data_IF_976663855354
#
_entry.id   IF_976663855354
#
_cell.length_a   1.000
_cell.length_b   1.000
_cell.length_c   1.000
_cell.angle_alpha   90.00
_cell.angle_beta   90.00
_cell.angle_gamma   90.00
#
_symmetry.space_group_name_H-M   'P 1'
#
loop_
_entity.id
_entity.type
_entity.pdbx_description
1 polymer ?
#
# COMPACT_ATOMS: atom_id res chain seq x y z
N UNK A 1 -20.33 -24.21 -10.21
CA UNK A 1 -20.12 -22.53 -9.30
C UNK A 1 -19.52 -21.56 -10.08
N UNK A 2 -19.94 -20.21 -10.05
CA UNK A 2 -19.27 -18.96 -10.59
C UNK A 2 -18.44 -18.96 -10.34
N UNK A 3 -17.12 -18.69 -11.20
CA UNK A 3 -15.78 -18.22 -11.76
C UNK A 3 -15.37 -17.13 -10.09
N UNK A 4 -14.13 -17.59 -9.57
CA UNK A 4 -14.05 -16.65 -8.94
C UNK A 4 -13.61 -15.25 -9.54
N UNK A 5 -13.16 -14.07 -9.09
CA UNK A 5 -12.53 -12.82 -9.80
C UNK A 5 -11.26 -12.47 -9.97
N UNK A 6 -10.56 -12.95 -11.52
CA UNK A 6 -9.35 -12.95 -11.26
C UNK A 6 -8.51 -11.72 -11.31
N UNK A 7 -7.14 -12.21 -11.12
CA UNK A 7 -6.24 -10.99 -11.26
C UNK A 7 -5.45 -10.88 -12.85
N UNK A 8 -5.76 -10.03 -13.49
CA UNK A 8 -5.72 -9.86 -14.93
C UNK A 8 -4.15 -9.79 -15.07
N UNK A 9 -3.41 -9.11 -13.91
CA UNK A 9 -1.49 -8.63 -14.06
C UNK A 9 -1.75 -10.20 -13.03
N UNK A 10 -0.89 -10.76 -13.60
CA UNK A 10 -0.12 -11.84 -13.13
C UNK A 10 0.38 -12.87 -13.84
N UNK A 11 1.42 -13.73 -13.06
CA UNK A 11 2.41 -13.78 -13.68
C UNK A 11 2.65 -15.28 -12.65
N UNK A 12 2.77 -16.90 -14.29
CA UNK A 12 2.56 -18.08 -14.07
C UNK A 12 1.16 -18.40 -12.57
N UNK A 13 0.27 -17.59 -13.19
CA UNK A 13 -0.98 -17.65 -11.98
C UNK A 13 -0.91 -17.04 -10.73
N UNK A 14 0.14 -16.52 -10.06
CA UNK A 14 0.69 -15.92 -9.12
C UNK A 14 0.38 -14.28 -9.07
N UNK A 15 -1.02 -13.44 -8.70
CA UNK A 15 -1.17 -11.94 -8.72
C UNK A 15 -0.25 -11.01 -8.62
N UNK A 16 0.40 -10.10 -9.30
CA UNK A 16 1.24 -9.33 -9.05
C UNK A 16 1.54 -8.05 -8.09
N UNK A 17 0.06 -7.98 -8.07
CA UNK A 17 -0.60 -6.82 -7.10
C UNK A 17 -0.01 -7.23 -5.60
N UNK A 18 -0.78 -8.54 -5.56
CA UNK A 18 -0.40 -9.38 -3.99
C UNK A 18 1.39 -9.75 -3.54
N UNK A 19 1.68 -9.47 -4.55
CA UNK A 19 3.35 -9.75 -4.78
C UNK A 19 4.09 -8.35 -4.44
N UNK A 20 3.09 -7.66 -4.87
CA UNK A 20 4.04 -5.71 -4.42
C UNK A 20 3.82 -4.83 -3.08
N UNK A 21 2.25 -5.04 -2.83
CA UNK A 21 2.12 -4.56 -1.18
C UNK A 21 2.32 -5.00 -0.11
N UNK A 22 3.14 -5.75 0.08
CA UNK A 22 4.13 -6.06 1.32
C UNK A 22 5.00 -5.04 1.49
N UNK A 23 5.30 -4.02 0.08
CA UNK A 23 6.81 -3.08 0.43
C UNK A 23 6.52 -1.90 0.94
N UNK A 24 5.63 -1.40 0.14
CA UNK A 24 5.32 0.30 0.76
C UNK A 24 4.69 0.12 1.81
N UNK A 25 3.92 -1.05 2.29
CA UNK A 25 3.20 -1.20 3.88
C UNK A 25 4.22 -1.22 4.70
N UNK A 26 5.35 -2.31 4.53
CA UNK A 26 6.63 -2.42 5.35
C UNK A 26 7.28 -0.94 5.27
N UNK A 27 7.93 -0.68 4.43
CA UNK A 27 8.53 0.93 4.07
C UNK A 27 8.13 1.74 5.04
N UNK A 28 6.24 2.27 4.64
CA UNK A 28 5.71 3.25 5.55
C UNK A 28 5.50 3.36 6.95
N UNK A 29 5.77 1.89 7.22
CA UNK A 29 5.51 1.03 8.59
C UNK A 29 6.85 1.67 9.10
N UNK A 30 8.14 0.91 8.97
CA UNK A 30 9.86 1.69 8.99
C UNK A 30 9.70 3.06 9.39
N UNK A 31 9.07 3.73 8.57
CA UNK A 31 9.29 5.24 8.32
C UNK A 31 8.94 6.00 9.78
N UNK A 32 7.26 4.93 10.12
CA UNK A 32 6.69 5.72 11.42
C UNK A 32 7.67 5.29 12.68
N UNK A 33 8.06 4.15 12.57
CA UNK A 33 9.19 3.82 13.39
C UNK A 33 10.55 4.48 13.28
N UNK A 34 10.64 4.75 12.84
CA UNK A 34 12.34 5.42 12.28
C UNK A 34 12.21 7.03 13.18
N UNK A 35 10.71 7.91 12.98
CA UNK A 35 10.40 8.58 13.23
C UNK A 35 9.89 8.67 14.78
N UNK A 36 9.64 7.82 15.07
CA UNK A 36 9.25 7.86 16.94
C UNK A 36 10.77 7.75 17.64
N UNK A 37 11.88 6.97 16.74
CA UNK A 37 13.17 6.53 17.29
C UNK A 37 13.74 7.88 16.82
N UNK A 38 13.89 8.76 15.90
CA UNK A 38 14.23 10.62 15.91
C UNK A 38 13.74 11.35 16.95
N UNK A 39 12.35 11.24 17.18
CA UNK A 39 11.85 12.23 18.10
C UNK A 39 12.39 11.89 19.28
N UNK A 40 12.88 10.46 19.73
CA UNK A 40 13.33 10.10 21.19
C UNK A 40 14.81 10.57 21.29
N UNK A 41 15.56 10.37 19.99
CA UNK A 41 17.06 10.35 20.48
C UNK A 41 17.61 11.82 19.80
N UNK A 42 17.14 12.16 18.65
CA UNK A 42 17.32 13.28 18.21
C UNK A 42 18.80 12.87 17.02
N UNK A 43 18.63 11.66 16.85
CA UNK A 43 19.90 11.24 15.91
C UNK A 43 19.15 11.32 14.58
N UNK A 44 19.86 12.39 13.76
CA UNK A 44 19.75 12.63 12.20
C UNK A 44 19.81 11.42 11.82
N UNK A 45 20.99 10.38 11.47
CA UNK A 45 20.61 8.91 10.97
C UNK A 45 19.25 8.03 10.44
N UNK A 46 18.80 8.55 12.25
CA UNK A 46 16.86 8.11 11.07
C UNK A 46 16.35 8.92 10.60
N UNK A 47 16.86 10.34 10.25
CA UNK A 47 15.87 11.11 8.99
C UNK A 47 16.13 10.76 7.75
N UNK A 48 17.80 10.52 7.64
CA UNK A 48 17.97 9.82 6.53
C UNK A 48 17.82 8.32 5.94
N UNK A 49 17.53 7.62 6.94
CA UNK A 49 16.57 6.26 6.74
C UNK A 49 15.33 6.52 6.01
N UNK A 50 14.53 7.40 6.81
CA UNK A 50 13.12 7.59 6.61
C UNK A 50 13.27 8.20 4.59
N UNK A 51 13.91 9.04 4.63
CA UNK A 51 14.06 9.62 2.92
C UNK A 51 14.20 8.33 1.95
N UNK A 52 14.91 7.28 2.43
CA UNK A 52 14.87 6.32 1.94
C UNK A 52 14.03 5.21 1.44
N UNK A 53 13.67 5.47 2.93
CA UNK A 53 12.29 3.87 2.95
C UNK A 53 10.96 4.70 2.30
N UNK A 54 10.61 6.43 2.53
CA UNK A 54 9.86 6.61 1.87
C UNK A 54 9.62 6.66 0.38
N UNK A 55 11.14 7.06 -0.30
CA UNK A 55 11.43 6.98 -1.72
C UNK A 55 11.05 5.95 -2.45
N UNK A 56 11.50 4.74 -2.10
CA UNK A 56 11.26 3.31 -1.94
C UNK A 56 10.04 2.94 -1.88
N UNK A 57 9.01 3.17 -0.75
CA UNK A 57 8.10 2.95 -0.65
C UNK A 57 6.89 3.53 -1.92
N UNK A 58 7.36 4.99 -1.85
CA UNK A 58 6.42 5.50 -3.04
C UNK A 58 6.60 4.54 -4.83
N UNK A 59 7.85 4.34 -4.94
CA UNK A 59 7.96 3.89 -5.88
C UNK A 59 7.48 2.15 -6.09
N UNK A 60 7.43 1.31 -4.85
CA UNK A 60 6.47 0.19 -4.75
C UNK A 60 5.05 0.29 -5.01
N UNK A 61 4.67 1.12 -4.47
CA UNK A 61 3.24 2.12 -4.52
C UNK A 61 2.60 2.35 -5.58
N UNK A 62 3.59 3.04 -6.63
CA UNK A 62 3.11 3.06 -7.78
C UNK A 62 2.93 1.76 -8.59
N UNK A 63 3.88 0.77 -8.30
CA UNK A 63 4.23 -0.49 -8.81
C UNK A 63 2.91 -1.51 -8.98
N UNK A 64 2.71 -0.92 -7.37
CA UNK A 64 1.70 -1.96 -6.48
C UNK A 64 0.28 -1.74 -7.25
N UNK A 65 -0.20 0.04 -7.59
CA UNK A 65 -1.65 0.69 -8.01
C UNK A 65 -1.25 0.67 -9.41
N UNK A 66 -0.36 0.49 -9.86
CA UNK A 66 -0.48 0.17 -11.87
C UNK A 66 -1.12 -1.09 -11.83
N UNK A 67 -0.15 -2.53 -10.44
CA UNK A 67 -0.86 -4.05 -11.04
C UNK A 67 -2.50 -4.16 -10.87
N UNK A 68 -2.57 -3.36 -9.21
CA UNK A 68 -4.26 -3.07 -9.09
C UNK A 68 -5.13 -2.55 -10.00
N UNK A 69 -4.93 -1.86 -10.62
CA UNK A 69 -5.60 -0.87 -11.84
C UNK A 69 -5.99 -1.82 -12.42
N UNK A 70 -4.89 -2.51 -13.35
CA UNK A 70 -4.98 -3.27 -14.32
C UNK A 70 -5.86 -4.57 -13.98
N UNK A 71 -5.73 -5.04 -12.53
CA UNK A 71 -7.00 -5.76 -12.18
C UNK A 71 -8.38 -5.50 -12.07
N UNK A 72 -8.59 -4.68 -11.76
CA UNK A 72 -10.01 -3.01 -11.43
C UNK A 72 -10.62 -3.59 -12.96
N UNK A 73 -9.72 -2.89 -13.83
CA UNK A 73 -10.03 -2.68 -15.44
C UNK A 73 -10.04 -3.91 -16.07
N UNK A 74 -9.70 -5.13 -15.70
CA UNK A 74 -9.83 -6.03 -16.52
C UNK A 74 -10.72 -7.10 -15.73
N UNK A 75 -11.65 -6.94 -14.62
CA UNK A 75 -12.48 -7.62 -14.36
C UNK A 75 -13.62 -7.35 -13.68
N UNK A 76 -14.50 -7.25 -14.23
CA UNK A 76 -16.31 -6.42 -13.79
C UNK A 76 -16.70 -7.04 -12.12
N UNK A 77 -16.38 -8.08 -11.70
CA UNK A 77 -16.14 -8.73 -10.73
C UNK A 77 -15.68 -7.63 -9.67
N UNK A 78 -14.57 -7.53 -10.07
CA UNK A 78 -13.89 -6.69 -8.86
C UNK A 78 -14.23 -5.39 -8.68
N UNK A 79 -14.61 -5.06 -9.75
CA UNK A 79 -15.12 -3.12 -9.97
C UNK A 79 -16.39 -2.79 -9.48
N UNK A 80 -16.95 -4.13 -9.07
CA UNK A 80 -18.26 -4.31 -8.36
C UNK A 80 -18.83 -4.37 -6.87
N UNK A 81 -17.06 -4.41 -6.16
CA UNK A 81 -16.88 -4.59 -5.17
C UNK A 81 -16.61 -3.49 -4.60
N UNK A 82 -17.09 -3.00 -3.36
CA UNK A 82 -17.18 -1.68 -2.57
C UNK A 82 -15.78 -1.61 -1.81
N UNK A 83 -15.27 -3.04 -1.33
CA UNK A 83 -14.46 -2.87 -0.74
C UNK A 83 -12.92 -2.60 -1.62
N UNK A 84 -13.18 -3.09 -2.99
CA UNK A 84 -12.49 -2.94 -3.94
C UNK A 84 -11.80 -0.88 -4.17
N UNK A 85 -12.68 -0.13 -4.06
CA UNK A 85 -12.50 1.03 -4.00
C UNK A 85 -12.03 2.07 -2.91
N UNK A 86 -13.09 1.40 -1.89
CA UNK A 86 -12.11 1.72 -0.35
C UNK A 86 -10.54 1.46 -0.29
N UNK A 87 -10.47 0.34 -0.83
CA UNK A 87 -8.84 -0.15 -0.68
C UNK A 87 -7.96 0.95 -1.80
N UNK A 88 -8.46 0.79 -2.45
CA UNK A 88 -7.44 1.88 -4.02
C UNK A 88 -7.87 3.29 -3.26
N UNK A 89 -8.65 4.31 -3.07
CA UNK A 89 -8.73 5.01 -2.96
C UNK A 89 -7.85 5.60 -1.39
N UNK A 90 -7.88 4.60 -0.53
CA UNK A 90 -7.11 4.86 0.79
C UNK A 90 -6.04 4.96 0.33
N UNK A 91 -5.16 4.01 -0.37
CA UNK A 91 -4.06 3.85 -0.90
C UNK A 91 -3.59 5.19 -1.58
N UNK A 92 -4.59 5.53 -2.58
CA UNK A 92 -4.24 7.13 -3.10
C UNK A 92 -3.77 7.72 -2.25
N UNK A 93 -4.75 8.07 -1.02
CA UNK A 93 -4.70 8.97 0.06
C UNK A 93 -3.25 9.03 0.60
N UNK A 94 -2.89 7.93 0.91
CA UNK A 94 -1.29 7.40 1.50
C UNK A 94 -0.46 7.80 0.59
N UNK A 95 -0.28 7.67 -0.83
CA UNK A 95 0.44 8.31 -1.92
C UNK A 95 0.75 9.41 -1.44
N UNK A 96 -0.12 9.77 -1.65
CA UNK A 96 -0.38 11.71 -1.43
C UNK A 96 0.15 11.71 -0.47
N UNK A 97 -0.29 11.50 0.93
CA UNK A 97 0.44 12.16 1.74
C UNK A 97 1.96 11.99 2.16
N UNK A 98 2.48 10.82 1.60
CA UNK A 98 3.97 10.02 1.60
C UNK A 98 4.56 11.13 0.65
N UNK A 99 4.13 11.34 -0.41
CA UNK A 99 4.97 12.20 -1.35
C UNK A 99 5.13 13.63 -0.90
N UNK A 100 4.10 14.06 -0.18
CA UNK A 100 4.33 15.24 0.28
C UNK A 100 5.29 15.31 1.75
N UNK A 101 5.10 14.53 2.21
CA UNK A 101 5.94 14.04 4.05
C UNK A 101 7.75 13.53 3.09
N UNK A 102 7.71 12.69 2.18
CA UNK A 102 9.43 12.53 1.27
C UNK A 102 9.63 14.19 0.47
N UNK A 103 8.72 14.87 0.57
CA UNK A 103 9.01 16.20 -0.60
C UNK A 103 9.47 16.85 0.55
N UNK A 104 9.34 17.20 2.23
CA UNK A 104 9.30 17.92 3.04
C UNK A 104 10.52 17.71 3.82
N UNK A 105 11.11 16.21 3.92
CA UNK A 105 12.35 15.95 4.00
C UNK A 105 12.72 16.04 3.33
N UNK A 106 13.18 16.06 2.32
CA UNK A 106 13.64 16.20 0.87
C UNK A 106 14.41 18.03 1.33
N UNK A 107 13.36 18.91 1.03
CA UNK A 107 13.57 20.07 1.38
C UNK A 107 13.86 20.55 2.66
N UNK A 108 13.59 19.90 3.75
CA UNK A 108 13.86 21.02 5.14
C UNK A 108 14.38 19.79 6.48
N UNK A 109 14.80 18.58 6.03
CA UNK A 109 15.74 17.89 6.27
C UNK A 109 14.76 16.99 7.99
N UNK A 110 15.30 17.18 9.04
CA UNK A 110 15.21 16.98 10.67
C UNK A 110 14.10 18.01 10.61
N UNK A 111 13.96 19.16 10.30
CA UNK A 111 12.54 20.13 10.63
C UNK A 111 11.40 19.54 9.95
N UNK A 112 11.39 18.84 9.26
CA UNK A 112 10.17 18.43 8.65
C UNK A 112 9.53 16.87 9.44
N UNK A 113 10.95 16.16 10.19
CA UNK A 113 10.06 15.20 11.14
C UNK A 113 9.06 15.17 11.95
N UNK A 114 10.01 16.45 13.31
CA UNK A 114 8.41 16.67 14.40
C UNK A 114 7.92 18.15 14.43
N UNK A 115 6.98 18.33 14.48
CA UNK A 115 5.77 17.46 14.67
C UNK A 115 5.50 16.90 13.69
N UNK A 116 5.45 17.47 12.56
CA UNK A 116 4.45 17.12 11.33
C UNK A 116 4.60 16.09 10.83
N UNK A 117 5.52 15.33 9.96
CA UNK A 117 5.90 14.27 9.77
C UNK A 117 5.81 13.17 10.55
N UNK A 118 5.95 13.30 11.38
CA UNK A 118 5.54 11.86 12.79
C UNK A 118 3.75 11.84 13.03
N UNK A 119 3.32 12.51 12.56
CA UNK A 119 1.87 12.80 12.49
C UNK A 119 1.08 12.44 11.17
N UNK A 120 1.71 12.73 10.18
CA UNK A 120 1.80 12.38 8.85
C UNK A 120 2.13 10.84 8.68
N UNK A 121 3.16 10.09 9.37
CA UNK A 121 3.55 8.52 9.14
C UNK A 121 2.39 7.95 10.32
N UNK A 122 2.29 8.60 11.43
CA UNK A 122 0.85 8.08 11.91
C UNK A 122 -0.69 7.49 11.12
N UNK A 123 -0.94 8.76 10.64
CA UNK A 123 -2.01 8.95 9.88
C UNK A 123 -2.13 7.70 8.31
N UNK A 124 -0.97 7.48 7.90
CA UNK A 124 -0.70 6.95 7.08
C UNK A 124 -0.42 5.16 7.04
N UNK A 125 -0.35 5.59 8.67
CA UNK A 125 -0.46 3.83 9.08
C UNK A 125 -1.52 3.28 9.68
N UNK A 126 -2.54 4.08 10.30
CA UNK A 126 -4.10 4.02 10.41
C UNK A 126 -4.50 3.82 9.23
N UNK A 127 -4.29 4.39 7.95
CA UNK A 127 -4.57 4.20 6.76
C UNK A 127 -4.50 2.93 6.20
N UNK A 128 -3.88 2.82 6.69
CA UNK A 128 -2.94 1.44 5.86
C UNK A 128 -3.91 -0.21 6.57
N UNK A 129 -3.93 0.38 7.92
CA UNK A 129 -4.36 -0.82 8.47
C UNK A 129 -6.16 -1.04 8.44
N UNK A 130 -6.45 0.41 8.01
CA UNK A 130 -7.97 0.16 7.46
C UNK A 130 -8.16 -0.29 5.86
N UNK A 131 -7.22 0.00 4.87
CA UNK A 131 -7.06 -0.21 3.48
C UNK A 131 -6.67 -1.68 3.34
N UNK A 132 -5.71 -2.19 4.25
CA UNK A 132 -5.63 -3.74 4.35
C UNK A 132 -6.38 -4.32 5.29
N UNK A 133 -7.22 -4.08 6.18
CA UNK A 133 -8.44 -4.93 6.24
C UNK A 133 -9.37 -4.76 4.76
N UNK A 134 -9.78 -3.79 3.90
CA UNK A 134 -10.43 -3.98 2.71
C UNK A 134 -9.94 -5.08 2.13
N UNK A 135 -8.56 -5.12 1.45
CA UNK A 135 -7.81 -5.99 0.90
C UNK A 135 -7.90 -7.27 1.57
N UNK A 136 -7.48 -7.76 2.85
CA UNK A 136 -8.33 -9.07 3.08
C UNK A 136 -9.35 -9.35 3.12
N UNK A 137 -10.67 -8.55 3.22
CA UNK A 137 -11.87 -8.88 2.31
C UNK A 137 -12.39 -8.81 0.66
N UNK A 138 -11.27 -8.54 0.33
CA UNK A 138 -11.59 -8.92 -1.28
C UNK A 138 -10.56 -10.32 -1.66
N UNK A 139 -9.97 -10.72 -0.50
CA UNK A 139 -9.24 -11.90 -1.13
C UNK A 139 -9.88 -13.08 -0.28
N UNK A 140 -10.61 -12.78 0.83
CA UNK A 140 -10.83 -14.35 1.90
C UNK A 140 -12.52 -14.07 1.77
N UNK A 141 -13.45 -12.89 1.32
CA UNK A 141 -14.52 -12.96 1.37
C UNK A 141 -15.50 -13.37 -0.06
N UNK A 142 -14.43 -12.43 -1.17
CA UNK A 142 -14.74 -12.25 -2.30
C UNK A 142 -13.89 -13.19 -3.37
N UNK A 143 -13.02 -14.31 -2.85
CA UNK A 143 -12.04 -14.61 -3.44
C UNK A 143 -11.23 -14.50 -4.80
N UNK A 144 -11.33 -12.84 -4.91
CA UNK A 144 -10.10 -12.08 -5.46
C UNK A 144 -8.56 -12.54 -5.88
N UNK A 145 -7.87 -13.22 -6.65
CA UNK A 145 -6.87 -14.08 -6.83
C UNK A 145 -6.96 -15.47 -6.38
N UNK A 146 -7.98 -15.88 -6.44
CA UNK A 146 -7.57 -17.30 -5.74
C UNK A 146 -8.31 -18.09 -7.01
N UNK A 147 -7.76 -19.25 -7.66
CA UNK A 147 -7.64 -20.05 -8.11
C UNK A 147 -8.67 -20.95 -8.45
N UNK A 148 -9.77 -21.15 -9.42
CA UNK A 148 -10.88 -21.92 -10.00
C UNK A 148 -10.63 -22.97 -9.24
N UNK A 149 -11.48 -23.74 -8.57
CA UNK A 149 -11.42 -25.16 -8.42
C UNK A 149 -12.05 -26.15 -9.99
N UNK A 150 -11.80 -27.39 -9.72
CA UNK A 150 -11.94 -28.19 -10.63
C UNK A 150 -13.59 -28.18 -11.15
N UNK A 151 -14.61 -27.99 -10.49
CA UNK A 151 -16.07 -28.10 -10.57
C UNK A 151 -16.37 -26.30 -11.07
N UNK A 152 -15.49 -25.72 -11.15
CA UNK A 152 -15.44 -24.24 -11.73
C UNK A 152 -14.64 -24.26 -13.27
N UNK A 153 -14.00 -24.95 -13.50
CA UNK A 153 -13.57 -25.09 -14.61
C UNK A 153 -14.04 -25.97 -15.76
N UNK A 154 -15.53 -26.61 -15.59
CA UNK A 154 -16.04 -27.71 -16.45
C UNK A 154 -17.59 -26.86 -16.79
#
# INVERSE_FOLDING_TARGET
MPRNPHSTASIAGHPVHAMLIPFPIAFFVATFVCDLIFWRTGNPGWVTATLWLLGAGLIMAVLAALAGLTDVLGDTQIRNLQDAWLHAGGNVVVVLIELYNWYSRYAQAEAAVVPVGLVLSLIVVLILLFTGWKGWGMVYRHHVGVADGPDQMR
#
